data_IF_814109557721
#
_entry.id   IF_814109557721
#
_cell.length_a   1.000
_cell.length_b   1.000
_cell.length_c   1.000
_cell.angle_alpha   90.00
_cell.angle_beta   90.00
_cell.angle_gamma   90.00
#
_symmetry.space_group_name_H-M   'P 1'
#
loop_
_entity.id
_entity.type
_entity.pdbx_description
1 polymer ?
#
# COMPACT_ATOMS: atom_id res chain seq x y z
N UNK A 1 9.92 -5.09 8.60
CA UNK A 1 9.14 -4.44 8.35
C UNK A 1 8.49 -4.14 9.54
N UNK A 2 8.55 -2.76 9.73
CA UNK A 2 7.32 -2.80 10.75
C UNK A 2 6.27 -1.55 10.77
N UNK A 3 4.93 -1.45 10.53
CA UNK A 3 4.09 -0.69 9.91
C UNK A 3 3.34 -0.09 10.99
N UNK A 4 2.76 1.41 11.14
CA UNK A 4 1.82 1.69 11.83
C UNK A 4 0.79 2.93 11.54
N UNK A 5 -0.67 2.43 11.58
CA UNK A 5 -1.49 3.30 11.15
C UNK A 5 -2.40 4.32 12.05
N UNK A 6 -1.99 5.83 11.46
CA UNK A 6 -3.32 6.54 12.03
C UNK A 6 -4.61 7.25 11.48
N UNK A 7 -5.17 8.00 11.71
CA UNK A 7 -6.10 8.63 11.12
C UNK A 7 -6.82 10.30 11.81
N UNK A 8 -6.86 10.72 11.03
CA UNK A 8 -7.82 12.41 11.80
C UNK A 8 -9.46 12.54 11.08
N UNK A 9 -9.78 13.57 10.59
CA UNK A 9 -10.96 13.85 10.25
C UNK A 9 -11.10 13.56 8.58
N UNK A 10 -10.31 13.76 8.18
CA UNK A 10 -9.41 13.59 6.92
C UNK A 10 -9.37 12.81 6.07
N UNK A 11 -7.56 12.25 6.90
CA UNK A 11 -6.87 11.72 6.28
C UNK A 11 -6.55 9.90 7.07
N UNK A 12 -6.33 9.00 6.43
CA UNK A 12 -5.56 7.92 7.06
C UNK A 12 -4.08 7.97 6.80
N UNK A 13 -3.44 7.86 7.61
CA UNK A 13 -1.83 7.59 7.49
C UNK A 13 -0.70 6.66 7.62
N UNK A 14 -0.19 6.27 6.56
CA UNK A 14 0.46 5.26 7.17
C UNK A 14 2.10 5.40 7.29
N UNK A 15 2.75 4.84 8.01
CA UNK A 15 4.21 4.81 7.96
C UNK A 15 4.90 3.02 8.36
N UNK A 16 5.31 3.05 7.02
CA UNK A 16 6.38 1.74 6.83
C UNK A 16 7.50 1.99 7.68
N UNK A 17 8.47 1.43 8.37
CA UNK A 17 9.94 1.58 8.49
C UNK A 17 10.58 -0.06 7.85
N UNK A 18 11.07 0.08 7.00
CA UNK A 18 11.45 -1.33 5.87
C UNK A 18 12.95 -1.05 6.57
N UNK A 19 13.58 -2.46 7.20
CA UNK A 19 14.92 -2.86 7.09
C UNK A 19 15.44 -3.55 6.12
N UNK A 20 16.31 -2.95 5.34
CA UNK A 20 16.67 -3.87 4.05
C UNK A 20 18.02 -2.96 3.84
N UNK A 21 19.16 -4.07 3.97
CA UNK A 21 20.66 -3.16 3.53
C UNK A 21 21.23 -3.51 1.76
N UNK A 22 20.39 -3.63 0.89
CA UNK A 22 20.40 -4.24 -0.58
C UNK A 22 19.45 -3.18 -1.08
N UNK A 23 18.78 -2.43 -1.05
CA UNK A 23 17.86 -1.11 -1.39
C UNK A 23 17.69 -1.54 -2.73
N UNK A 24 17.10 -1.63 -3.69
CA UNK A 24 16.95 -1.66 -5.20
C UNK A 24 16.03 -0.38 -5.81
N UNK A 25 16.55 -0.07 -6.79
CA UNK A 25 15.67 0.78 -7.73
C UNK A 25 16.41 1.17 -8.63
N UNK A 26 15.68 0.42 -10.15
CA UNK A 26 15.92 0.77 -11.48
C UNK A 26 15.85 2.00 -11.86
N UNK A 27 17.20 2.29 -12.16
CA UNK A 27 17.15 3.97 -13.05
C UNK A 27 16.61 4.21 -13.90
N UNK A 28 16.19 3.30 -15.01
CA UNK A 28 15.51 3.00 -16.20
C UNK A 28 13.55 2.41 -15.95
N UNK A 29 13.46 2.35 -15.55
CA UNK A 29 12.32 1.71 -14.46
C UNK A 29 11.53 2.03 -13.70
N UNK A 30 10.88 3.05 -13.22
CA UNK A 30 10.32 3.36 -12.04
C UNK A 30 9.24 2.69 -11.75
N UNK A 31 8.93 2.01 -11.74
CA UNK A 31 7.94 0.98 -11.10
C UNK A 31 8.66 -0.53 -10.49
N UNK A 32 10.11 -0.59 -10.55
CA UNK A 32 10.93 -1.75 -10.25
C UNK A 32 12.09 -1.26 -9.52
N UNK A 33 11.63 -1.30 -8.31
CA UNK A 33 12.13 -0.69 -7.09
C UNK A 33 11.23 -1.78 -6.02
N UNK A 34 12.36 -1.21 -4.69
CA UNK A 34 11.48 -1.96 -3.72
C UNK A 34 10.65 -0.99 -2.99
N UNK A 35 9.61 -1.65 -2.45
CA UNK A 35 8.50 -0.76 -1.97
C UNK A 35 7.79 -1.49 -0.82
N UNK A 36 6.42 -0.24 -0.95
CA UNK A 36 5.57 -1.32 0.26
C UNK A 36 4.02 -1.02 -0.60
N UNK A 37 2.60 -2.36 -0.44
CA UNK A 37 1.96 -2.00 -1.03
C UNK A 37 0.53 -2.08 0.80
N UNK A 38 -0.02 -0.94 0.79
CA UNK A 38 -0.92 -0.76 1.01
C UNK A 38 -2.35 -0.84 0.97
N UNK A 39 -2.89 -1.93 1.19
CA UNK A 39 -4.19 -2.25 1.28
C UNK A 39 -5.15 -1.90 1.91
N UNK A 40 -6.45 -1.43 1.76
CA UNK A 40 -7.57 -0.58 2.12
C UNK A 40 -8.88 -1.30 1.60
N UNK A 41 -9.44 -1.83 2.80
CA UNK A 41 -10.80 -2.01 2.53
C UNK A 41 -11.51 -1.27 3.04
N UNK A 42 -12.02 -0.18 2.69
CA UNK A 42 -12.54 1.09 3.25
C UNK A 42 -13.89 1.01 3.66
N UNK A 43 -14.80 -0.06 3.35
CA UNK A 43 -16.40 -0.36 4.14
C UNK A 43 -15.72 -1.44 4.72
N UNK A 44 -14.91 -1.87 5.23
CA UNK A 44 -15.36 -3.24 5.92
C UNK A 44 -15.75 -4.31 5.34
N UNK A 45 -15.78 -4.60 4.33
CA UNK A 45 -16.89 -5.59 2.98
C UNK A 45 -16.24 -6.99 3.22
N UNK A 46 -14.71 -7.17 3.88
CA UNK A 46 -14.52 -8.18 3.93
C UNK A 46 -14.82 -9.62 2.92
N UNK A 47 -14.42 -9.05 1.45
CA UNK A 47 -13.96 -9.80 0.46
C UNK A 47 -13.40 -11.02 -0.18
N UNK A 48 -13.75 -11.87 -0.66
CA UNK A 48 -12.62 -12.86 -1.33
C UNK A 48 -12.08 -12.47 -2.30
N UNK A 49 -12.50 -11.31 -3.23
CA UNK A 49 -11.83 -11.01 -3.93
C UNK A 49 -11.32 -9.39 -4.09
N UNK A 50 -10.92 -8.57 -5.16
CA UNK A 50 -10.67 -7.10 -4.87
C UNK A 50 -12.12 -6.59 -5.42
N UNK A 51 -12.57 -6.02 -5.29
CA UNK A 51 -14.25 -5.14 -5.75
C UNK A 51 -14.39 -3.75 -5.37
N UNK A 52 -14.93 -3.10 -5.53
CA UNK A 52 -15.18 -1.55 -5.59
C UNK A 52 -15.20 -1.09 -4.09
N UNK A 53 -14.55 0.17 -3.70
CA UNK A 53 -14.09 0.51 -2.26
C UNK A 53 -12.71 -0.37 -1.62
N UNK A 54 -12.63 -1.48 -1.94
CA UNK A 54 -11.04 -1.98 -1.68
C UNK A 54 -9.79 -1.47 -3.00
N UNK A 55 -8.91 -1.14 -1.45
CA UNK A 55 -8.35 -0.57 -2.89
C UNK A 55 -6.85 -0.93 -2.53
N UNK A 56 -5.23 -1.15 -3.34
CA UNK A 56 -4.13 -1.06 -3.54
C UNK A 56 -3.27 -0.09 -3.68
N UNK A 57 -2.74 0.60 -2.98
CA UNK A 57 -1.85 1.41 -3.54
C UNK A 57 -0.49 0.81 -2.93
N UNK A 58 0.69 1.16 -4.37
CA UNK A 58 1.86 0.96 -3.91
C UNK A 58 3.00 1.83 -3.73
N UNK A 59 3.56 2.28 -3.04
CA UNK A 59 4.89 2.93 -2.96
C UNK A 59 5.89 2.54 -3.09
N UNK A 60 6.88 3.09 -3.77
CA UNK A 60 8.71 2.83 -3.86
C UNK A 60 9.19 3.64 -2.72
N UNK A 61 10.37 2.96 -2.41
CA UNK A 61 12.03 3.94 -1.72
C UNK A 61 12.41 4.72 -2.29
N UNK A 62 11.49 5.69 -3.29
CA UNK A 62 12.16 6.88 -3.68
C UNK A 62 10.59 7.90 -3.86
N UNK A 63 9.82 7.38 -3.85
CA UNK A 63 8.59 8.33 -3.12
C UNK A 63 8.02 8.47 -4.70
N UNK A 64 7.64 6.72 -5.81
CA UNK A 64 6.87 7.02 -6.39
C UNK A 64 5.09 6.07 -5.91
N UNK A 65 4.49 6.45 -6.48
CA UNK A 65 3.17 5.37 -6.28
C UNK A 65 2.14 5.10 -7.58
N UNK A 66 1.92 3.80 -7.35
CA UNK A 66 0.43 3.37 -7.65
C UNK A 66 -0.53 3.11 -7.21
N UNK A 67 -1.78 3.20 -7.73
CA UNK A 67 -3.06 3.14 -6.71
C UNK A 67 -3.64 2.58 -7.95
N UNK A 68 -4.97 1.56 -7.35
CA UNK A 68 -5.56 0.33 -8.16
C UNK A 68 -7.38 0.47 -6.55
N UNK A 69 -7.78 0.47 -7.81
CA UNK A 69 -9.39 -0.66 -6.97
C UNK A 69 -9.15 -1.76 -7.45
N UNK A 70 -10.12 -2.18 -6.77
CA UNK A 70 -10.67 -4.28 -7.15
C UNK A 70 -12.17 -3.22 -7.39
N UNK A 71 -11.65 -4.20 -8.71
CA UNK A 71 -13.10 -4.19 -9.56
C UNK A 71 -13.49 -5.77 -9.95
N UNK A 72 -14.75 -6.57 -9.86
CA UNK A 72 -15.07 -8.18 -10.57
C UNK A 72 -14.13 -8.70 -10.12
N UNK A 73 -13.08 -8.30 -9.26
CA UNK A 73 -12.07 -9.88 -9.01
C UNK A 73 -10.77 -9.10 -9.15
N UNK A 74 -10.54 -8.40 -10.03
CA UNK A 74 -9.44 -8.20 -10.57
C UNK A 74 -8.83 -6.61 -10.01
N UNK A 75 -7.37 -6.40 -10.08
CA UNK A 75 -7.07 -4.96 -9.70
C UNK A 75 -6.52 -3.93 -10.79
N UNK A 76 -7.54 -2.73 -10.92
CA UNK A 76 -7.50 -1.93 -11.98
C UNK A 76 -6.37 -0.64 -11.36
N UNK A 77 -6.14 -0.40 -12.46
CA UNK A 77 -5.46 0.87 -12.19
C UNK A 77 -5.91 1.93 -12.12
N UNK A 78 -5.66 3.46 -11.49
CA UNK A 78 -6.97 4.20 -11.57
C UNK A 78 -5.83 5.29 -11.21
N UNK A 79 -6.61 6.50 -11.29
CA UNK A 79 -5.76 7.69 -11.14
C UNK A 79 -5.81 8.32 -9.95
N UNK A 80 -4.56 8.59 -9.04
CA UNK A 80 -4.95 9.79 -7.58
C UNK A 80 -5.05 10.83 -7.61
N UNK A 81 -5.71 11.41 -7.04
CA UNK A 81 -5.29 12.76 -6.78
C UNK A 81 -5.35 12.88 -4.83
N UNK A 82 -4.73 13.48 -4.75
CA UNK A 82 -4.40 14.03 -3.34
C UNK A 82 -3.56 12.48 -2.03
N UNK A 83 -3.47 11.76 -2.78
CA UNK A 83 -2.29 11.19 -2.52
C UNK A 83 -1.08 11.60 -2.12
N UNK A 84 -0.26 11.40 -0.75
CA UNK A 84 0.68 12.24 -1.18
C UNK A 84 2.09 10.67 -0.03
N UNK A 85 3.01 10.67 -0.69
CA UNK A 85 3.81 9.87 -0.71
C UNK A 85 4.92 10.78 0.26
N UNK A 86 5.69 9.94 1.13
CA UNK A 86 7.15 10.38 1.48
C UNK A 86 8.26 9.27 1.48
N UNK A 87 9.21 9.26 1.10
CA UNK A 87 10.53 8.19 1.09
C UNK A 87 11.46 8.73 1.98
N UNK A 88 12.22 8.09 2.97
CA UNK A 88 13.60 9.16 3.50
C UNK A 88 14.30 7.53 3.73
N UNK A 89 15.76 7.28 3.17
CA UNK A 89 16.75 6.44 3.26
C UNK A 89 17.35 6.62 4.43
N UNK A 90 17.87 5.70 4.81
CA UNK A 90 18.45 5.52 6.22
C UNK A 90 19.19 4.25 6.12
N UNK A 91 20.40 4.70 7.41
CA UNK A 91 21.24 3.47 7.30
C UNK A 91 20.75 2.27 7.74
N UNK A 92 20.59 1.24 6.61
CA UNK A 92 20.09 -0.72 7.12
C UNK A 92 18.29 -0.09 6.62
N UNK A 93 18.44 0.68 5.57
CA UNK A 93 16.78 0.76 4.85
C UNK A 93 16.31 1.65 4.96
N UNK A 94 14.86 1.80 4.65
CA UNK A 94 14.33 3.12 4.39
C UNK A 94 12.46 3.24 4.45
N UNK A 95 11.92 4.44 5.07
CA UNK A 95 10.72 4.61 5.89
C UNK A 95 9.86 5.30 4.72
N UNK A 96 8.62 4.92 4.47
CA UNK A 96 7.29 5.49 3.75
C UNK A 96 6.11 5.98 4.30
N UNK A 97 5.84 7.11 4.17
CA UNK A 97 4.63 7.92 4.45
C UNK A 97 3.93 8.12 3.68
N UNK A 98 2.54 7.50 4.00
CA UNK A 98 1.41 7.72 2.61
C UNK A 98 0.14 8.43 3.60
N UNK A 99 -0.23 9.34 3.08
CA UNK A 99 -1.17 10.14 3.38
C UNK A 99 -2.59 9.51 1.99
N UNK A 100 -3.34 9.10 3.27
CA UNK A 100 -4.55 8.99 2.31
C UNK A 100 -5.91 9.54 2.47
N UNK A 101 -6.11 10.51 1.84
CA UNK A 101 -7.48 11.25 1.96
C UNK A 101 -8.60 10.45 2.09
N UNK A 102 -9.37 10.69 2.94
CA UNK A 102 -10.60 9.71 3.21
C UNK A 102 -11.69 9.94 2.00
N UNK A 103 -11.61 11.05 1.48
CA UNK A 103 -12.33 11.60 0.05
C UNK A 103 -11.62 10.65 -0.85
N UNK A 104 -10.88 10.11 -1.24
CA UNK A 104 -10.00 9.29 -2.29
C UNK A 104 -10.90 7.32 -1.75
N UNK A 105 -10.83 7.63 -0.49
CA UNK A 105 -11.37 6.37 -0.57
C UNK A 105 -13.24 6.22 -0.76
N UNK A 106 -13.42 7.36 -0.95
CA UNK A 106 -15.62 7.45 -0.57
C UNK A 106 -15.74 7.30 0.62
N UNK A 107 -14.53 7.37 1.82
CA UNK A 107 -15.10 7.05 2.54
C UNK A 107 -16.02 7.86 3.41
N UNK A 108 -17.40 8.05 3.55
CA UNK A 108 -18.15 8.89 4.27
C UNK A 108 -19.12 8.24 5.85
N UNK A 109 -18.36 6.92 5.89
CA UNK A 109 -19.16 6.42 7.36
C UNK A 109 -18.42 6.08 8.18
N UNK A 110 -18.18 5.64 9.45
CA UNK A 110 -17.96 5.70 10.69
C UNK A 110 -17.10 4.33 10.90
N UNK A 111 -17.71 3.36 9.36
CA UNK A 111 -17.32 1.99 9.93
C UNK A 111 -15.45 1.93 10.09
N UNK A 112 -15.27 0.97 10.65
CA UNK A 112 -13.84 0.80 10.68
C UNK A 112 -13.49 0.20 9.36
N UNK A 113 -12.26 0.73 8.74
CA UNK A 113 -11.53 -0.03 7.99
C UNK A 113 -10.83 -1.51 8.02
N UNK A 114 -10.27 -1.88 6.78
CA UNK A 114 -9.46 -3.26 7.43
C UNK A 114 -8.05 -2.87 6.49
N UNK A 115 -6.45 -3.15 7.01
CA UNK A 115 -5.33 -3.39 6.23
C UNK A 115 -4.63 -4.12 6.02
N UNK A 116 -4.48 -4.19 5.28
CA UNK A 116 -2.95 -5.01 4.73
C UNK A 116 -1.67 -4.60 4.33
N UNK A 117 -0.85 -5.40 4.48
CA UNK A 117 0.62 -4.32 3.91
C UNK A 117 1.38 -5.57 3.25
N UNK A 118 2.14 -5.33 1.83
CA UNK A 118 2.42 -5.72 1.24
C UNK A 118 4.29 -5.82 1.41
N UNK A 119 5.60 -6.14 1.68
CA UNK A 119 6.81 -5.33 1.03
C UNK A 119 7.46 -5.91 0.04
N UNK A 120 7.19 -5.33 -1.07
CA UNK A 120 7.80 -6.11 -2.02
C UNK A 120 9.35 -5.38 -2.45
N UNK A 121 10.10 -6.57 -2.58
CA UNK A 121 11.64 -6.47 -2.68
C UNK A 121 11.83 -6.68 -4.40
N UNK A 122 12.57 -5.58 -5.21
CA UNK A 122 12.86 -6.19 -6.69
C UNK A 122 14.26 -6.04 -6.06
N UNK A 123 14.54 -6.73 -7.60
CA UNK A 123 15.97 -6.93 -8.08
C UNK A 123 16.17 -7.05 -9.43
N UNK A 124 17.38 -6.99 -10.27
CA UNK A 124 17.51 -6.93 -11.70
C UNK A 124 17.09 -7.97 -12.30
N UNK A 125 16.40 -8.82 -12.03
CA UNK A 125 15.94 -10.06 -12.78
C UNK A 125 14.41 -10.40 -11.86
N UNK A 126 14.11 -10.16 -10.75
CA UNK A 126 12.85 -10.59 -10.30
C UNK A 126 12.42 -9.91 -9.15
N UNK A 127 10.91 -10.23 -9.16
CA UNK A 127 10.32 -9.19 -7.88
C UNK A 127 9.52 -10.20 -7.01
N UNK A 128 9.88 -9.55 -5.49
CA UNK A 128 8.79 -11.05 -4.67
C UNK A 128 7.83 -9.92 -3.63
N UNK A 129 7.06 -10.07 -3.32
CA UNK A 129 6.06 -9.50 -2.65
C UNK A 129 5.64 -10.90 -0.91
N UNK A 130 5.85 -10.06 0.38
CA UNK A 130 5.71 -10.68 1.46
C UNK A 130 4.53 -10.18 2.13
N UNK A 131 3.92 -10.42 2.84
CA UNK A 131 2.48 -10.35 3.32
C UNK A 131 2.47 -10.32 4.60
N UNK A 132 1.50 -9.51 5.41
CA UNK A 132 1.19 -10.23 6.93
C UNK A 132 1.00 -11.48 7.09
N UNK A 133 1.64 -12.11 7.97
CA UNK A 133 0.80 -13.19 7.95
C UNK A 133 -0.27 -13.77 7.98
N UNK A 134 -1.07 -14.76 7.52
CA UNK A 134 -2.16 -15.32 6.94
C UNK A 134 -2.71 -14.37 6.32
N UNK A 135 -2.58 -13.67 6.37
CA UNK A 135 -3.78 -12.32 4.91
C UNK A 135 -3.37 -12.66 3.91
N UNK A 136 -4.07 -12.28 2.61
CA UNK A 136 -4.23 -12.77 1.22
C UNK A 136 -4.14 -11.52 -0.07
N UNK A 137 -3.35 -11.26 -0.23
CA UNK A 137 -3.68 -9.94 -1.45
C UNK A 137 -4.70 -9.83 -1.75
N UNK A 138 -5.61 -10.55 -2.14
CA UNK A 138 -6.96 -10.31 -2.84
C UNK A 138 -8.40 -10.56 -1.69
N UNK A 139 -8.01 -11.07 -0.88
CA UNK A 139 -9.16 -11.15 -0.38
C UNK A 139 -9.49 -9.97 1.75
N UNK A 140 -9.86 -9.23 1.40
CA UNK A 140 -10.14 -8.31 2.27
C UNK A 140 -10.50 -9.14 3.77
N UNK A 141 -11.00 -9.93 3.72
CA UNK A 141 -12.04 -10.70 4.76
C UNK A 141 -10.20 -11.68 5.91
N UNK A 142 -9.43 -11.62 5.23
CA UNK A 142 -7.86 -12.04 5.84
C UNK A 142 -7.41 -11.01 6.50
N UNK A 143 -7.45 -9.65 6.46
CA UNK A 143 -7.27 -8.33 6.38
C UNK A 143 -7.53 -8.21 8.03
N UNK A 144 -6.16 -7.29 8.90
CA UNK A 144 -6.85 -6.38 10.19
C UNK A 144 -7.54 -5.93 10.42
#
# INVERSE_FOLDING_TARGET
MNASVKRDAGNLFFCAQVSDADVYSSPSEILKADGVYFYIDAGNYKLTAPDDGVFKIWCSNNGNIEAYEGKQGAWEKIQHEGLLVQSKHRAGGYDIELQVPLSFLNKTDVQPVRINFGLEECTSIANYTEYVVHSQEKASHTWC
#
